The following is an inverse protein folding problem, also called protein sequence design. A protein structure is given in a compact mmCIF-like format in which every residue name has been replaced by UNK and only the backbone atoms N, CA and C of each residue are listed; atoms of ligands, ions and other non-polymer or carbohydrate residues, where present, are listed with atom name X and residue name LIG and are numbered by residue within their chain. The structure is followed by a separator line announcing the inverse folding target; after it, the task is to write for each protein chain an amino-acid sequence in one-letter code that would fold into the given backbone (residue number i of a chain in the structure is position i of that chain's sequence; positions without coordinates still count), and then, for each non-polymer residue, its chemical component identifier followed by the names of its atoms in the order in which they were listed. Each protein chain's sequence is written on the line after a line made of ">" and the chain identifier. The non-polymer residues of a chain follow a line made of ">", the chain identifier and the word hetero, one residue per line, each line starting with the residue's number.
data_IF_925398864479
#
_entry.id   IF_925398864479
#
_cell.length_a   1.000
_cell.length_b   1.000
_cell.length_c   1.000
_cell.angle_alpha   90.00
_cell.angle_beta   90.00
_cell.angle_gamma   90.00
#
_symmetry.space_group_name_H-M   'P 1'
#
loop_
_entity.id
_entity.type
_entity.pdbx_description
1 polymer ?
#
# COMPACT_ATOMS: atom_id res chain seq x y z
N UNK A 1 60.10 -2.47 17.65
CA UNK A 1 59.10 -2.83 16.18
C UNK A 1 57.68 -2.71 16.39
N UNK A 2 56.78 -2.61 16.96
CA UNK A 2 55.75 -3.17 17.92
C UNK A 2 54.72 -1.58 18.28
N UNK A 3 53.70 -1.60 17.55
CA UNK A 3 52.55 -0.47 17.52
C UNK A 3 52.69 0.41 16.48
N UNK A 4 51.79 -0.79 15.64
CA UNK A 4 51.29 0.56 14.55
C UNK A 4 49.82 -0.21 14.10
N UNK A 5 50.01 -1.72 13.82
CA UNK A 5 48.81 -2.62 13.45
C UNK A 5 47.74 -3.22 14.22
N UNK A 6 47.47 -1.94 15.10
CA UNK A 6 46.22 -2.63 15.83
C UNK A 6 44.96 -1.35 15.75
N UNK A 7 44.88 -0.69 14.98
CA UNK A 7 44.55 0.26 14.82
C UNK A 7 43.35 0.79 13.61
N UNK A 8 43.88 -0.14 12.78
CA UNK A 8 42.90 -0.72 11.58
C UNK A 8 41.71 -1.70 11.46
N UNK A 9 41.15 -1.91 12.83
CA UNK A 9 40.52 -3.14 13.01
C UNK A 9 39.09 -2.49 13.83
N UNK A 10 39.15 -1.46 13.98
CA UNK A 10 38.12 -1.09 14.80
C UNK A 10 36.66 -0.13 14.02
N UNK A 11 36.93 0.30 12.89
CA UNK A 11 36.70 0.95 11.73
C UNK A 11 35.63 -0.29 10.73
N UNK A 12 35.40 -0.99 11.29
CA UNK A 12 34.03 -1.73 9.83
C UNK A 12 32.78 -2.31 11.09
N UNK A 13 32.84 -1.13 12.09
CA UNK A 13 31.75 -1.29 12.90
C UNK A 13 30.43 -0.65 11.72
N UNK A 14 29.68 -1.61 11.33
CA UNK A 14 28.52 -1.49 10.50
C UNK A 14 27.83 -1.17 11.33
N UNK A 15 27.30 0.28 11.46
CA UNK A 15 26.36 1.10 12.20
C UNK A 15 24.85 0.71 11.30
N UNK A 16 24.41 -0.66 11.54
CA UNK A 16 23.02 -0.11 11.27
C UNK A 16 22.25 0.85 12.11
N UNK A 17 22.44 1.62 11.87
CA UNK A 17 21.76 2.98 12.17
C UNK A 17 19.69 1.78 11.58
N UNK A 18 18.88 1.96 12.49
CA UNK A 18 17.56 1.77 12.11
C UNK A 18 17.37 3.28 11.20
N UNK A 19 16.57 3.11 10.15
CA UNK A 19 16.32 4.04 9.30
C UNK A 19 15.24 3.76 10.28
N UNK A 20 14.85 4.84 10.88
CA UNK A 20 13.54 5.17 12.05
C UNK A 20 12.76 6.06 10.34
N UNK A 21 11.65 5.41 10.01
CA UNK A 21 10.67 5.43 9.32
C UNK A 21 9.98 6.45 10.40
N UNK A 22 10.39 8.17 10.95
CA UNK A 22 9.78 8.89 11.78
C UNK A 22 8.47 9.49 11.16
N UNK A 23 7.35 8.76 11.00
CA UNK A 23 6.05 8.74 10.65
C UNK A 23 5.49 10.24 11.76
N UNK A 24 5.70 10.90 11.80
CA UNK A 24 5.26 12.41 13.06
C UNK A 24 3.53 12.09 12.92
N UNK A 25 2.87 11.26 12.27
CA UNK A 25 1.22 10.89 11.85
C UNK A 25 0.88 10.07 11.84
N UNK A 26 0.11 9.22 13.00
CA UNK A 26 -0.67 8.22 12.76
C UNK A 26 -1.97 8.06 12.68
N UNK A 27 -2.43 7.45 11.80
CA UNK A 27 -3.95 7.14 10.96
C UNK A 27 -4.81 6.37 11.30
N UNK A 28 -5.47 6.08 11.80
CA UNK A 28 -6.84 4.60 12.23
C UNK A 28 -8.23 5.14 11.92
N UNK A 29 -8.97 4.04 11.24
CA UNK A 29 -8.20 3.10 10.45
C UNK A 29 -7.59 3.96 9.14
N UNK A 30 -6.96 2.68 8.52
CA UNK A 30 -6.41 3.36 6.92
C UNK A 30 -6.98 2.96 5.63
N UNK A 31 -8.62 2.56 6.07
CA UNK A 31 -9.55 2.25 5.23
C UNK A 31 -11.18 2.35 5.72
N UNK A 32 -11.67 3.37 5.42
CA UNK A 32 -13.18 3.73 5.90
C UNK A 32 -13.76 2.84 4.67
N UNK A 33 -15.09 1.87 5.15
CA UNK A 33 -16.04 0.93 4.02
C UNK A 33 -17.53 1.86 4.60
N UNK A 34 -17.73 2.33 4.09
CA UNK A 34 -19.69 2.71 4.26
C UNK A 34 -20.41 1.31 3.47
N UNK A 35 -20.68 0.34 4.02
CA UNK A 35 -21.59 -0.68 3.60
C UNK A 35 -22.91 0.03 3.76
N UNK A 36 -23.75 0.20 2.53
CA UNK A 36 -25.20 0.73 2.56
C UNK A 36 -24.85 2.21 3.09
N UNK A 37 -26.47 2.81 3.20
CA UNK A 37 -26.86 4.61 3.98
C UNK A 37 -27.31 3.96 4.96
N UNK A 38 -27.02 2.94 6.00
CA UNK A 38 -27.96 2.93 7.35
C UNK A 38 -26.34 3.80 8.46
N UNK A 39 -25.32 3.08 8.38
CA UNK A 39 -24.18 4.13 8.89
C UNK A 39 -23.89 5.52 8.43
N UNK A 40 -24.43 6.22 8.42
CA UNK A 40 -24.11 7.77 8.03
C UNK A 40 -22.57 8.51 8.46
N UNK A 41 -21.81 7.84 9.72
CA UNK A 41 -20.94 8.39 10.11
C UNK A 41 -19.86 7.66 10.31
N UNK A 42 -18.32 7.57 10.00
CA UNK A 42 -17.02 7.23 10.63
C UNK A 42 -16.44 7.95 11.04
N UNK A 43 -15.45 7.33 11.92
CA UNK A 43 -14.54 8.38 12.39
C UNK A 43 -12.85 7.72 11.99
N UNK A 44 -11.98 8.66 11.86
CA UNK A 44 -10.65 8.49 11.57
C UNK A 44 -9.83 9.04 12.94
N UNK A 45 -9.27 8.65 13.84
CA UNK A 45 -8.36 8.88 14.66
C UNK A 45 -7.11 9.77 13.88
N UNK A 46 -6.72 10.41 14.19
CA UNK A 46 -5.39 11.33 13.56
C UNK A 46 -4.47 11.16 15.05
N UNK A 47 -3.06 10.82 15.45
CA UNK A 47 -2.54 11.43 16.72
C UNK A 47 -1.01 12.06 16.36
N UNK A 48 -0.19 12.86 16.48
CA UNK A 48 0.54 13.14 16.07
C UNK A 48 2.07 12.23 16.89
N UNK A 49 3.02 11.26 16.77
CA UNK A 49 3.53 10.65 17.26
C UNK A 49 4.75 11.22 17.29
N UNK A 50 4.96 12.26 16.76
CA UNK A 50 6.47 13.42 16.59
C UNK A 50 6.55 13.84 17.64
N UNK A 51 7.19 14.96 17.70
CA UNK A 51 7.74 15.88 18.53
C UNK A 51 7.54 17.30 19.09
N UNK A 52 6.90 18.12 17.43
CA UNK A 52 7.15 18.97 17.15
C UNK A 52 5.09 18.84 17.19
N UNK A 53 4.53 20.03 17.53
CA UNK A 53 2.89 20.55 16.83
C UNK A 53 3.05 20.72 15.51
N UNK A 54 2.22 19.61 15.10
CA UNK A 54 2.28 19.59 13.52
C UNK A 54 0.50 20.42 12.77
N UNK A 55 0.61 20.93 11.91
CA UNK A 55 -0.82 21.35 11.43
C UNK A 55 -1.47 20.64 10.15
N UNK A 56 -2.08 19.65 10.12
CA UNK A 56 -2.83 18.61 8.73
C UNK A 56 -4.07 19.50 8.20
N UNK A 57 -3.88 19.71 6.56
CA UNK A 57 -4.94 20.17 6.05
C UNK A 57 -5.28 18.81 5.42
N UNK A 58 -7.09 18.63 5.46
CA UNK A 58 -7.24 17.20 4.92
C UNK A 58 -8.05 17.66 3.21
N UNK A 59 -7.66 17.09 2.49
CA UNK A 59 -8.75 17.00 0.59
C UNK A 59 -8.84 15.84 0.80
N UNK A 60 -9.45 15.62 -0.79
CA UNK A 60 -10.20 14.28 -1.26
C UNK A 60 -9.01 14.40 -1.92
N UNK A 61 -8.22 13.15 -2.68
CA UNK A 61 -7.45 12.85 -4.13
C UNK A 61 -8.57 11.78 -4.26
N UNK A 62 -8.50 11.57 -5.85
CA UNK A 62 -8.20 10.21 -6.76
C UNK A 62 -7.48 9.72 -7.46
N UNK A 63 -7.62 8.26 -6.73
CA UNK A 63 -6.57 7.33 -6.87
C UNK A 63 -7.08 6.05 -7.78
N UNK A 64 -6.25 5.57 -8.76
CA UNK A 64 -6.44 5.01 -9.18
C UNK A 64 -5.15 3.48 -9.15
N UNK A 65 -5.84 2.07 -9.42
CA UNK A 65 -4.76 1.18 -9.27
C UNK A 65 -4.71 0.91 -10.84
N UNK A 66 -3.16 0.28 -11.15
CA UNK A 66 -3.36 -0.31 -12.45
C UNK A 66 -2.72 -1.62 -12.46
N UNK A 67 -2.84 -2.34 -13.32
CA UNK A 67 -2.93 -3.83 -13.74
C UNK A 67 -1.66 -4.67 -12.93
N UNK A 68 -0.27 -3.32 -12.44
CA UNK A 68 0.65 -4.05 -11.60
C UNK A 68 0.35 -3.32 -9.87
N UNK A 69 -1.21 -3.20 -9.55
CA UNK A 69 -1.34 -2.15 -8.18
C UNK A 69 -0.46 -1.48 -8.08
N UNK A 70 0.14 -0.24 -9.04
CA UNK A 70 0.66 0.52 -8.75
C UNK A 70 -0.41 1.92 -8.91
N UNK A 71 -0.41 2.94 -7.83
CA UNK A 71 -1.55 4.28 -7.70
C UNK A 71 -0.96 5.28 -8.89
N UNK A 72 -1.87 5.47 -9.61
CA UNK A 72 -1.99 7.07 -9.92
C UNK A 72 -3.33 8.00 -9.89
N UNK A 73 -2.53 8.97 -9.87
CA UNK A 73 -3.60 10.25 -9.64
C UNK A 73 -4.13 10.60 -11.10
N UNK A 74 -5.49 10.78 -10.54
CA UNK A 74 -6.50 10.84 -11.71
C UNK A 74 -7.57 12.08 -11.20
N UNK A 75 -7.77 12.99 -12.40
CA UNK A 75 -8.49 14.33 -11.98
C UNK A 75 -10.25 13.77 -12.08
N UNK A 76 -10.73 12.85 -13.59
CA UNK A 76 -11.76 12.80 -13.91
C UNK A 76 -12.08 11.48 -13.71
N UNK A 77 -13.41 10.88 -13.71
CA UNK A 77 -13.42 9.15 -13.30
C UNK A 77 -13.50 8.74 -14.83
N UNK A 78 -13.05 7.77 -14.95
CA UNK A 78 -13.00 6.37 -15.93
C UNK A 78 -14.38 5.85 -16.27
N UNK A 79 -14.44 5.47 -17.24
CA UNK A 79 -15.80 3.77 -17.20
C UNK A 79 -15.80 3.44 -16.47
N UNK A 80 -17.58 3.21 -15.64
CA UNK A 80 -17.53 2.29 -14.35
C UNK A 80 -16.51 2.73 -13.13
N UNK A 81 -15.74 3.71 -13.32
CA UNK A 81 -15.56 4.26 -11.73
C UNK A 81 -16.14 5.21 -11.19
N UNK A 82 -16.52 5.43 -9.74
CA UNK A 82 -17.29 6.47 -9.40
C UNK A 82 -16.67 7.15 -7.91
N UNK A 83 -16.37 8.33 -8.25
CA UNK A 83 -15.43 8.97 -6.86
C UNK A 83 -16.75 9.10 -5.52
N UNK A 84 -16.50 8.74 -4.29
CA UNK A 84 -17.16 8.89 -3.22
C UNK A 84 -17.03 10.28 -2.54
N UNK A 85 -16.27 11.12 -3.18
CA UNK A 85 -15.96 12.71 -2.92
C UNK A 85 -17.16 13.36 -2.62
N UNK A 86 -18.02 13.23 -3.77
CA UNK A 86 -18.95 13.80 -3.87
C UNK A 86 -20.43 14.08 -3.05
N UNK A 87 -20.22 12.69 -1.99
CA UNK A 87 -20.79 11.64 -1.37
C UNK A 87 -20.59 11.82 0.39
N UNK A 88 -19.25 11.96 0.75
CA UNK A 88 -18.18 12.30 2.17
C UNK A 88 -18.27 14.01 1.87
N UNK A 89 -18.81 13.94 3.35
CA UNK A 89 -18.04 15.19 4.23
C UNK A 89 -17.25 14.97 5.33
N UNK A 90 -16.29 15.27 5.41
CA UNK A 90 -15.57 16.06 6.59
C UNK A 90 -14.81 16.69 7.41
N UNK A 91 -14.90 16.64 8.66
CA UNK A 91 -14.87 17.55 9.85
C UNK A 91 -13.91 16.97 10.83
N UNK A 92 -12.86 18.32 11.66
CA UNK A 92 -12.86 19.01 10.66
C UNK A 92 -11.75 19.29 9.71
N UNK A 93 -11.24 20.48 8.74
CA UNK A 93 -10.74 20.46 7.61
C UNK A 93 -9.36 20.91 7.85
N UNK A 94 -8.74 21.21 8.92
CA UNK A 94 -7.50 21.76 9.44
C UNK A 94 -7.07 20.99 10.88
N UNK A 95 -6.36 20.51 10.91
CA UNK A 95 -5.96 19.65 12.84
C UNK A 95 -4.64 20.36 13.28
N UNK A 96 -4.43 20.96 13.63
CA UNK A 96 -3.51 21.50 14.82
C UNK A 96 -3.08 20.08 16.22
N UNK A 97 -2.10 19.63 16.15
CA UNK A 97 -1.66 18.40 16.97
C UNK A 97 -0.46 19.16 17.69
N UNK A 98 -0.22 19.26 18.75
CA UNK A 98 0.79 18.71 19.81
C UNK A 98 1.18 17.36 19.81
N UNK A 99 2.44 17.20 20.42
CA UNK A 99 3.17 16.44 20.28
C UNK A 99 2.47 15.04 21.27
N UNK A 100 2.27 13.92 20.71
CA UNK A 100 1.26 13.13 21.53
C UNK A 100 0.05 13.22 21.51
N UNK A 101 -0.77 14.25 20.66
CA UNK A 101 -2.19 15.00 20.86
C UNK A 101 -2.74 13.90 19.86
N UNK A 102 -3.80 13.81 20.11
CA UNK A 102 -5.08 12.66 19.10
C UNK A 102 -6.32 13.88 18.95
N UNK A 103 -6.70 13.63 17.56
CA UNK A 103 -8.45 14.18 17.29
C UNK A 103 -9.03 13.36 16.23
N UNK A 104 -10.44 13.03 16.57
CA UNK A 104 -10.64 12.83 15.33
C UNK A 104 -11.16 13.87 14.34
N UNK A 105 -11.39 13.07 13.55
CA UNK A 105 -12.17 13.37 11.67
C UNK A 105 -13.25 12.78 12.22
N UNK A 106 -14.31 13.49 11.65
CA UNK A 106 -15.63 12.63 11.16
C UNK A 106 -16.02 12.73 9.49
N UNK A 107 -16.50 11.42 9.12
CA UNK A 107 -16.29 11.16 7.81
C UNK A 107 -18.05 10.99 7.90
N UNK A 108 -18.89 11.54 6.99
CA UNK A 108 -20.03 11.70 7.21
C UNK A 108 -20.67 11.54 5.74
N UNK A 109 -21.52 10.52 5.17
CA UNK A 109 -22.41 10.13 4.59
C UNK A 109 -23.25 11.13 3.49
N UNK A 110 -23.56 11.96 3.16
CA UNK A 110 -24.26 13.57 2.24
C UNK A 110 -24.98 12.32 1.02
N UNK A 111 -26.05 13.57 0.51
CA UNK A 111 -26.61 13.10 -0.71
C UNK A 111 -26.78 11.66 -1.18
N UNK A 112 -27.15 10.89 -0.01
CA UNK A 112 -27.62 9.46 0.10
C UNK A 112 -28.63 8.79 -1.23
N UNK A 113 -29.68 9.73 -1.40
CA UNK A 113 -30.43 9.89 -2.37
C UNK A 113 -30.15 9.45 -3.17
N UNK A 114 -29.10 10.21 -4.12
CA UNK A 114 -28.41 10.26 -5.64
C UNK A 114 -27.61 9.13 -5.91
N UNK A 115 -27.19 7.99 -4.82
CA UNK A 115 -26.33 6.88 -5.14
C UNK A 115 -27.05 5.82 -5.47
N UNK A 116 -26.18 5.32 -6.55
CA UNK A 116 -26.59 4.35 -7.28
C UNK A 116 -26.20 3.07 -6.83
N UNK A 117 -26.21 1.75 -7.11
CA UNK A 117 -25.82 0.71 -6.74
C UNK A 117 -24.61 0.36 -7.66
N UNK A 118 -23.72 0.21 -6.46
CA UNK A 118 -22.18 0.15 -7.21
C UNK A 118 -21.35 0.43 -5.79
N UNK A 119 -20.16 0.39 -6.36
CA UNK A 119 -18.76 1.26 -5.91
C UNK A 119 -18.66 2.63 -5.73
N UNK A 120 -18.30 2.99 -4.84
CA UNK A 120 -17.49 4.55 -4.97
C UNK A 120 -16.54 4.64 -4.11
N UNK A 121 -15.40 5.28 -4.93
CA UNK A 121 -13.93 5.49 -3.98
C UNK A 121 -13.50 6.18 -3.92
N UNK A 122 -12.51 7.23 -2.83
CA UNK A 122 -11.60 8.33 -3.02
C UNK A 122 -10.82 8.01 -2.12
N UNK A 123 -9.68 8.77 -2.19
CA UNK A 123 -8.95 9.08 -1.23
C UNK A 123 -9.21 9.82 -0.11
N UNK A 124 -8.89 9.80 1.48
CA UNK A 124 -8.63 11.12 2.30
C UNK A 124 -7.32 11.36 2.17
N UNK A 125 -6.77 12.32 1.95
CA UNK A 125 -5.46 12.82 1.87
C UNK A 125 -4.69 14.20 3.38
N UNK A 126 -4.12 13.71 3.90
CA UNK A 126 -3.75 14.73 5.37
C UNK A 126 -2.60 15.25 5.13
N UNK A 127 -2.36 15.85 4.70
CA UNK A 127 -1.34 17.25 4.23
C UNK A 127 -0.62 17.70 5.30
N UNK A 128 0.79 17.76 5.72
CA UNK A 128 1.59 18.64 6.36
C UNK A 128 1.65 20.24 6.27
N UNK A 129 1.02 20.68 6.80
CA UNK A 129 1.21 22.63 6.78
C UNK A 129 2.51 23.02 6.79
N UNK A 130 3.77 23.47 6.22
CA UNK A 130 4.73 24.14 6.59
C UNK A 130 4.70 25.23 7.90
N UNK A 131 5.89 24.99 8.31
CA UNK A 131 5.74 26.14 9.05
C UNK A 131 6.68 26.90 8.20
N UNK A 132 6.04 28.73 8.15
CA UNK A 132 6.53 29.47 7.68
C UNK A 132 7.69 30.25 8.85
N UNK A 133 9.01 29.80 8.78
CA UNK A 133 9.39 30.50 9.69
C UNK A 133 10.23 31.59 8.85
N UNK A 134 9.38 32.82 9.06
CA UNK A 134 9.76 34.39 8.86
C UNK A 134 11.33 34.40 8.79
N UNK A 135 12.09 34.39 7.90
CA UNK A 135 13.75 34.70 7.95
C UNK A 135 13.77 35.94 9.05
N UNK A 136 13.98 35.64 10.09
CA UNK A 136 14.31 36.45 11.46
C UNK A 136 15.25 37.38 10.75
N UNK A 137 14.71 38.70 10.58
CA UNK A 137 16.06 39.97 9.75
C UNK A 137 16.87 39.53 10.85
N UNK A 138 18.31 39.18 10.13
CA UNK A 138 19.30 38.89 10.46
C UNK A 138 19.25 40.07 9.64
N UNK A 139 20.13 41.52 10.78
CA UNK A 139 20.75 42.84 10.11
C UNK A 139 22.21 42.45 9.84
N UNK A 140 21.80 42.46 8.64
CA UNK A 140 23.31 42.24 7.66
C UNK A 140 24.22 43.22 8.02
N UNK A 141 24.57 43.31 9.63
CA UNK A 141 25.90 44.41 9.55
C UNK A 141 27.00 44.06 9.06
N UNK A 142 27.42 43.86 7.82
CA UNK A 142 28.70 43.45 7.17
C UNK A 142 29.19 44.35 6.29
N UNK A 143 29.78 45.64 6.11
CA UNK A 143 30.45 46.59 4.87
C UNK A 143 31.65 45.63 4.64
N UNK A 144 31.68 44.46 3.78
CA UNK A 144 32.63 43.96 3.09
C UNK A 144 32.07 43.07 1.91
N UNK A 145 32.08 43.49 0.34
CA UNK A 145 31.91 42.74 -0.60
C UNK A 145 32.85 41.56 -0.64
N UNK A 146 31.79 40.07 -0.45
CA UNK A 146 32.30 39.32 -0.50
C UNK A 146 30.67 38.61 -1.50
N UNK A 147 31.20 37.68 -2.33
CA UNK A 147 30.18 37.01 -3.06
C UNK A 147 29.05 36.35 -2.05
N UNK A 148 27.69 36.76 -2.33
CA UNK A 148 26.60 36.04 -1.00
C UNK A 148 26.58 34.24 -1.56
N UNK A 149 27.06 33.28 -0.39
CA UNK A 149 26.68 32.25 -0.50
C UNK A 149 25.49 32.21 -0.86
N UNK A 150 24.88 31.30 -1.53
CA UNK A 150 23.66 30.64 -1.86
C UNK A 150 23.29 29.44 -1.01
N UNK A 151 22.15 30.33 -0.04
CA UNK A 151 21.84 29.15 0.95
C UNK A 151 20.30 28.51 0.31
N UNK A 152 19.92 27.55 0.65
CA UNK A 152 19.02 26.78 -0.13
C UNK A 152 18.67 26.18 1.08
N UNK A 153 17.64 26.16 1.27
CA UNK A 153 16.79 25.68 2.45
C UNK A 153 15.58 24.53 1.74
N UNK A 154 15.70 23.22 2.27
CA UNK A 154 14.17 22.74 1.54
C UNK A 154 13.49 21.92 3.00
N UNK A 155 11.99 22.15 2.70
CA UNK A 155 11.73 21.95 3.41
C UNK A 155 10.84 20.42 2.79
N UNK A 156 10.80 19.08 3.23
CA UNK A 156 10.12 18.36 3.22
C UNK A 156 8.44 18.36 3.56
N UNK A 157 7.51 18.10 2.77
CA UNK A 157 5.92 17.98 2.96
C UNK A 157 5.66 16.62 3.02
N UNK A 158 5.30 16.14 4.58
CA UNK A 158 4.69 14.49 3.89
C UNK A 158 2.80 14.62 4.30
N UNK A 159 2.70 14.03 3.78
CA UNK A 159 0.95 13.19 3.70
C UNK A 159 0.68 11.88 3.65
N UNK A 160 -0.20 11.78 4.01
CA UNK A 160 -1.04 10.59 4.12
C UNK A 160 -2.20 10.18 3.58
N UNK A 161 -2.12 8.91 2.65
CA UNK A 161 -3.78 8.61 2.46
C UNK A 161 -4.15 7.97 2.70
N UNK A 162 -5.78 7.76 3.07
CA UNK A 162 -6.43 6.38 3.15
C UNK A 162 -7.60 6.59 2.61
N UNK A 163 -7.98 4.96 2.11
CA UNK A 163 -9.12 4.87 1.28
C UNK A 163 -10.46 4.75 1.97
N UNK A 164 -11.11 5.74 0.98
CA UNK A 164 -12.99 5.77 1.66
C UNK A 164 -13.67 5.09 0.24
N UNK A 165 -14.59 4.25 0.78
CA UNK A 165 -15.72 3.47 0.24
C UNK A 165 -16.77 3.57 0.47
N UNK A 166 -18.23 3.31 -0.18
CA UNK A 166 -19.32 3.33 -0.40
C UNK A 166 -19.33 2.23 -1.00
N UNK A 167 -20.28 1.35 -0.62
CA UNK A 167 -20.53 0.46 -1.00
C UNK A 167 -22.05 0.59 -1.56
N UNK A 168 -23.23 0.41 -2.50
CA UNK A 168 -24.38 0.25 -2.42
C UNK A 168 -25.17 -0.99 -3.41
N UNK A 169 -25.73 -1.61 -2.86
CA UNK A 169 -26.45 -2.87 -3.52
C UNK A 169 -25.54 -3.99 -3.08
N UNK A 170 -25.97 -5.49 -3.62
CA UNK A 170 -25.61 -6.43 -3.51
C UNK A 170 -24.53 -7.01 -3.69
N UNK A 171 -23.00 -7.14 -3.09
CA UNK A 171 -21.98 -7.92 -3.98
C UNK A 171 -22.20 -8.93 -5.27
N UNK A 172 -21.80 -8.66 -6.33
CA UNK A 172 -21.84 -9.50 -7.34
C UNK A 172 -20.25 -9.68 -8.03
N UNK A 173 -19.23 -9.69 -7.11
CA UNK A 173 -18.02 -9.74 -7.32
C UNK A 173 -17.83 -10.93 -7.21
N UNK A 174 -17.18 -11.56 -8.07
CA UNK A 174 -16.22 -12.97 -8.37
C UNK A 174 -15.23 -12.36 -8.57
N UNK A 175 -13.95 -13.52 -8.43
CA UNK A 175 -12.61 -13.47 -8.89
C UNK A 175 -11.59 -14.99 -9.01
N UNK A 176 -11.34 -15.20 -10.06
CA UNK A 176 -10.20 -16.08 -10.53
C UNK A 176 -8.78 -15.74 -10.28
N UNK A 177 -8.12 -17.01 -10.48
CA UNK A 177 -6.82 -16.96 -10.68
C UNK A 177 -6.49 -17.46 -12.03
N UNK A 178 -5.47 -17.06 -12.42
CA UNK A 178 -5.14 -17.19 -14.21
C UNK A 178 -3.12 -17.41 -14.63
N UNK A 179 -2.51 -17.21 -15.09
CA UNK A 179 -1.32 -18.05 -15.42
C UNK A 179 -0.19 -18.31 -14.08
N UNK A 180 -0.50 -19.00 -13.32
CA UNK A 180 0.10 -19.18 -12.19
C UNK A 180 1.67 -20.15 -12.40
N UNK A 181 2.54 -19.52 -12.35
CA UNK A 181 3.82 -19.86 -12.70
C UNK A 181 4.94 -19.50 -11.78
N UNK A 182 5.76 -20.89 -11.05
CA UNK A 182 6.79 -20.81 -10.47
C UNK A 182 8.08 -20.27 -10.96
N UNK A 183 8.35 -19.16 -10.93
CA UNK A 183 9.82 -18.45 -12.15
C UNK A 183 11.39 -19.18 -11.04
N UNK A 184 12.09 -18.99 -11.65
CA UNK A 184 13.48 -19.30 -10.77
C UNK A 184 13.58 -18.36 -8.94
N UNK A 185 14.44 -18.80 -8.62
CA UNK A 185 14.44 -18.31 -7.44
C UNK A 185 13.10 -18.09 -6.65
N UNK A 186 11.82 -19.43 -6.68
CA UNK A 186 11.09 -19.62 -5.95
C UNK A 186 10.12 -18.19 -6.10
N UNK A 187 9.77 -17.24 -7.10
CA UNK A 187 8.75 -16.52 -7.51
C UNK A 187 7.55 -16.91 -7.68
N UNK A 188 6.58 -17.36 -6.96
CA UNK A 188 5.57 -17.42 -7.61
C UNK A 188 4.55 -16.07 -8.52
N UNK A 189 4.15 -16.00 -9.71
CA UNK A 189 3.56 -15.51 -10.76
C UNK A 189 2.63 -15.78 -10.88
N UNK A 190 1.03 -14.38 -10.58
CA UNK A 190 -0.02 -15.17 -10.96
C UNK A 190 -0.47 -14.04 -11.51
N UNK A 191 -1.93 -14.00 -11.89
CA UNK A 191 -3.09 -12.85 -12.43
C UNK A 191 -4.11 -13.38 -11.74
N UNK A 192 -4.89 -12.30 -11.45
CA UNK A 192 -5.82 -12.24 -10.56
C UNK A 192 -7.23 -11.09 -11.37
N UNK A 193 -7.88 -11.81 -11.82
CA UNK A 193 -9.01 -11.65 -12.58
C UNK A 193 -9.93 -11.16 -11.17
N UNK A 194 -10.66 -10.21 -11.42
CA UNK A 194 -11.82 -9.42 -10.85
C UNK A 194 -13.20 -8.99 -11.90
N UNK A 195 -14.35 -9.76 -11.83
CA UNK A 195 -15.70 -9.38 -12.62
C UNK A 195 -16.40 -8.68 -11.29
N UNK A 196 -17.77 -7.72 -11.49
CA UNK A 196 -18.75 -7.37 -10.69
C UNK A 196 -18.66 -6.28 -10.19
N UNK A 197 -19.62 -5.82 -8.99
CA UNK A 197 -19.54 -4.50 -8.68
C UNK A 197 -18.65 -3.60 -7.74
N UNK A 198 -17.86 -4.71 -7.25
CA UNK A 198 -17.16 -4.28 -5.90
C UNK A 198 -15.88 -4.61 -5.97
N UNK A 199 -14.82 -3.99 -5.61
CA UNK A 199 -13.37 -4.25 -5.36
C UNK A 199 -12.99 -5.43 -4.31
N UNK A 200 -12.20 -6.31 -4.46
CA UNK A 200 -12.11 -7.24 -3.55
C UNK A 200 -11.16 -6.68 -2.48
N UNK A 201 -10.59 -7.07 -1.17
CA UNK A 201 -9.76 -7.04 -0.24
C UNK A 201 -9.23 -8.04 0.41
N UNK A 202 -8.35 -8.16 0.73
CA UNK A 202 -7.62 -8.87 1.50
C UNK A 202 -6.42 -9.96 1.95
N UNK A 203 -6.16 -11.14 1.65
CA UNK A 203 -4.59 -11.62 2.01
C UNK A 203 -4.75 -12.77 0.77
N UNK A 204 -3.70 -13.04 0.40
CA UNK A 204 -3.19 -13.81 -0.45
C UNK A 204 -2.31 -15.01 0.28
N UNK A 205 -2.52 -16.38 0.53
CA UNK A 205 -2.31 -16.99 1.23
C UNK A 205 -1.84 -18.13 0.20
N UNK A 206 -0.29 -18.24 0.00
CA UNK A 206 0.37 -19.38 -0.55
C UNK A 206 0.81 -20.50 0.42
N UNK A 207 0.23 -21.95 0.16
CA UNK A 207 0.78 -22.88 1.03
C UNK A 207 1.68 -24.27 -0.23
N UNK A 208 3.10 -24.73 0.56
CA UNK A 208 3.17 -25.83 -0.25
C UNK A 208 2.44 -27.23 0.55
N UNK A 209 2.35 -27.98 -0.62
CA UNK A 209 1.48 -29.30 0.06
C UNK A 209 2.59 -30.23 -0.75
N UNK A 210 3.05 -31.11 0.37
CA UNK A 210 4.28 -31.96 -0.18
C UNK A 210 3.39 -33.14 -0.78
N UNK A 211 3.90 -34.15 -1.55
CA UNK A 211 3.61 -35.22 -1.95
C UNK A 211 3.01 -36.17 -0.76
N UNK A 212 3.41 -36.08 0.24
CA UNK A 212 2.45 -36.43 1.68
C UNK A 212 1.68 -35.93 1.93
N UNK A 213 1.06 -34.96 1.26
CA UNK A 213 -0.04 -34.35 1.68
C UNK A 213 0.22 -33.39 2.87
N UNK A 214 1.60 -32.65 3.11
CA UNK A 214 1.36 -32.04 4.62
C UNK A 214 2.06 -30.71 3.74
N UNK A 215 0.91 -29.94 4.53
CA UNK A 215 0.88 -28.46 4.19
C UNK A 215 1.76 -27.45 4.86
N UNK A 216 2.29 -26.30 4.18
CA UNK A 216 2.77 -25.11 5.04
C UNK A 216 2.90 -23.71 4.44
N UNK A 217 2.04 -22.74 4.97
CA UNK A 217 2.71 -21.76 4.49
C UNK A 217 3.74 -21.52 4.05
N UNK A 218 4.41 -20.65 2.81
CA UNK A 218 5.18 -20.21 2.34
C UNK A 218 5.26 -18.89 1.77
N UNK A 219 4.16 -18.29 1.63
CA UNK A 219 3.94 -17.02 1.23
C UNK A 219 3.06 -16.34 1.96
N UNK A 220 2.88 -15.02 2.02
CA UNK A 220 1.41 -14.10 2.47
C UNK A 220 1.64 -13.09 2.01
N UNK A 221 0.82 -11.92 1.68
CA UNK A 221 0.76 -10.89 1.19
C UNK A 221 -0.80 -10.31 1.81
N UNK A 222 -0.51 -9.10 2.66
CA UNK A 222 -1.62 -9.10 3.72
C UNK A 222 -2.53 -7.45 2.60
N UNK A 223 -3.73 -7.22 2.88
CA UNK A 223 -3.89 -6.22 1.95
C UNK A 223 -4.08 -6.06 0.74
N UNK A 224 -4.04 -7.51 -0.21
CA UNK A 224 -3.62 -7.13 -1.48
C UNK A 224 -5.37 -6.59 -1.67
N UNK A 225 -5.37 -6.40 -2.72
CA UNK A 225 -6.60 -5.83 -3.73
C UNK A 225 -6.58 -5.78 -5.15
N UNK A 226 -7.94 -5.87 -5.21
CA UNK A 226 -8.24 -5.21 -7.35
C UNK A 226 -9.85 -4.56 -6.64
N UNK A 227 -9.33 -3.11 -7.37
CA UNK A 227 -10.04 -2.13 -7.29
C UNK A 227 -10.51 -1.97 -8.37
N UNK A 228 -12.23 -1.81 -8.97
CA UNK A 228 -13.05 -1.48 -9.13
C UNK A 228 -12.25 0.07 -9.86
N UNK A 229 -12.50 0.63 -11.40
CA UNK A 229 -13.04 -0.53 -12.34
C UNK A 229 -12.14 -1.73 -13.03
N UNK A 230 -10.82 -1.63 -12.80
CA UNK A 230 -9.82 -2.63 -12.80
C UNK A 230 -10.00 -3.87 -12.77
N UNK A 231 -9.97 -4.71 -13.71
CA UNK A 231 -10.81 -6.54 -13.99
C UNK A 231 -9.20 -7.13 -13.87
N UNK A 232 -8.15 -6.96 -13.47
CA UNK A 232 -7.11 -7.50 -13.61
C UNK A 232 -6.07 -7.07 -12.57
N UNK A 233 -5.57 -8.02 -12.12
CA UNK A 233 -3.66 -7.54 -11.34
C UNK A 233 -3.26 -8.43 -11.37
N UNK A 234 -2.25 -8.14 -11.78
CA UNK A 234 -0.52 -9.25 -11.99
C UNK A 234 0.23 -9.16 -10.91
N UNK A 235 0.33 -10.44 -10.00
CA UNK A 235 1.46 -9.90 -9.00
C UNK A 235 2.46 -11.01 -8.77
N UNK A 236 3.55 -11.24 -7.82
CA UNK A 236 4.74 -11.66 -8.19
C UNK A 236 4.81 -11.72 -6.38
N UNK A 237 4.92 -12.71 -5.87
CA UNK A 237 5.28 -13.41 -4.80
C UNK A 237 6.79 -13.91 -4.75
N UNK A 238 7.31 -13.71 -3.66
CA UNK A 238 9.14 -14.30 -3.51
C UNK A 238 8.55 -15.42 -2.15
N UNK A 239 8.46 -16.72 -2.43
CA UNK A 239 8.37 -17.66 -1.20
C UNK A 239 8.91 -17.94 -0.49
N UNK A 240 8.83 -18.10 0.41
CA UNK A 240 9.77 -18.53 1.97
C UNK A 240 10.54 -19.47 1.85
N UNK A 241 12.45 -19.33 2.20
CA UNK A 241 13.17 -20.95 1.97
C UNK A 241 12.46 -21.14 3.43
N UNK A 242 12.08 -22.47 3.29
CA UNK A 242 12.11 -22.91 4.83
C UNK A 242 12.46 -24.80 4.40
N UNK A 243 13.43 -25.03 4.79
CA UNK A 243 14.43 -26.30 5.01
C UNK A 243 13.94 -27.34 4.79
N UNK A 244 12.70 -27.45 5.32
CA UNK A 244 11.52 -28.89 5.30
C UNK A 244 10.77 -28.60 3.76
N UNK A 245 10.91 -27.75 3.11
CA UNK A 245 10.20 -27.50 1.74
C UNK A 245 10.82 -27.89 0.52
N UNK A 246 10.75 -28.76 -0.38
CA UNK A 246 11.15 -28.92 -1.50
C UNK A 246 9.96 -28.26 -2.57
N UNK A 247 10.71 -27.49 -3.39
CA UNK A 247 9.74 -26.40 -4.52
C UNK A 247 9.60 -27.03 -5.79
N UNK A 248 10.50 -28.67 -5.74
CA UNK A 248 10.61 -28.99 -6.88
C UNK A 248 9.36 -30.11 -6.86
N UNK A 249 8.80 -30.33 -5.80
CA UNK A 249 8.00 -31.66 -5.42
C UNK A 249 6.54 -30.72 -4.58
N UNK A 250 5.57 -31.65 -5.14
CA UNK A 250 4.44 -31.38 -4.70
C UNK A 250 3.28 -30.13 -5.39
N UNK A 251 2.41 -29.41 -4.97
CA UNK A 251 1.75 -28.52 -5.49
C UNK A 251 2.01 -27.25 -4.55
N UNK A 252 1.76 -25.93 -4.72
CA UNK A 252 1.02 -24.74 -4.50
C UNK A 252 0.04 -24.17 -4.15
N UNK A 253 -0.48 -24.39 -3.52
CA UNK A 253 -1.76 -23.75 -3.71
C UNK A 253 -1.98 -22.33 -2.77
N UNK A 254 -2.90 -21.44 -3.75
CA UNK A 254 -2.89 -20.29 -3.68
C UNK A 254 -4.22 -19.49 -3.38
N UNK A 255 -4.63 -19.11 -2.20
CA UNK A 255 -5.81 -18.74 -1.60
C UNK A 255 -6.01 -17.00 -1.53
N UNK A 256 -6.93 -16.88 -2.21
CA UNK A 256 -7.56 -15.08 -1.84
C UNK A 256 -8.68 -15.24 -1.20
N UNK A 257 -8.66 -14.02 0.27
CA UNK A 257 -9.61 -14.39 0.87
C UNK A 257 -10.07 -13.19 1.52
N UNK A 258 -10.69 -12.71 2.60
CA UNK A 258 -11.02 -11.65 2.98
C UNK A 258 -9.93 -11.72 4.10
N UNK A 259 -9.61 -10.32 4.61
CA UNK A 259 -8.45 -10.59 6.25
C UNK A 259 -8.85 -11.14 7.46
N UNK A 260 -10.19 -11.33 7.35
CA UNK A 260 -10.78 -12.40 8.67
C UNK A 260 -10.53 -14.12 7.94
N UNK A 261 -10.27 -14.18 6.64
CA UNK A 261 -10.66 -15.31 6.33
C UNK A 261 -12.23 -16.07 5.86
N UNK A 262 -13.21 -15.52 6.45
CA UNK A 262 -14.23 -16.14 6.60
C UNK A 262 -15.09 -16.02 5.27
N UNK A 263 -14.56 -15.50 4.45
CA UNK A 263 -14.58 -15.41 2.95
C UNK A 263 -13.52 -15.60 1.92
N UNK A 264 -13.40 -17.02 0.81
CA UNK A 264 -12.74 -16.95 0.16
C UNK A 264 -12.79 -16.96 -0.85
N UNK A 265 -12.53 -15.66 -1.58
CA UNK A 265 -12.45 -14.82 -3.14
C UNK A 265 -12.26 -15.86 -3.77
N UNK A 266 -11.35 -16.78 -4.18
CA UNK A 266 -10.75 -17.46 -5.14
C UNK A 266 -9.49 -18.75 -4.83
N UNK A 267 -9.29 -19.77 -5.15
CA UNK A 267 -8.73 -20.89 -4.49
C UNK A 267 -8.16 -21.37 -6.23
N UNK A 268 -6.60 -21.43 -6.21
CA UNK A 268 -5.79 -22.62 -7.49
C UNK A 268 -4.68 -23.29 -6.74
N UNK A 269 -4.66 -24.16 -7.85
CA UNK A 269 -3.27 -24.99 -7.39
C UNK A 269 -2.26 -25.33 -8.64
N UNK A 270 -1.06 -25.08 -8.34
CA UNK A 270 -0.12 -25.29 -9.31
C UNK A 270 1.05 -26.23 -8.91
N UNK A 271 0.97 -27.48 -9.92
CA UNK A 271 1.17 -28.56 -9.56
C UNK A 271 3.15 -28.39 -9.91
N UNK A 272 3.91 -28.50 -8.96
CA UNK A 272 5.15 -27.91 -9.23
C UNK A 272 5.94 -29.49 -10.41
N UNK A 273 5.55 -30.81 -10.27
CA UNK A 273 6.09 -31.69 -11.26
C UNK A 273 5.68 -31.27 -12.54
N UNK A 274 5.18 -30.56 -13.28
CA UNK A 274 4.51 -30.22 -14.19
C UNK A 274 5.21 -28.87 -15.08
N UNK A 275 5.89 -28.32 -13.91
CA UNK A 275 6.56 -26.84 -14.01
C UNK A 275 7.33 -26.76 -14.74
N UNK A 276 8.29 -28.56 -14.86
CA UNK A 276 9.64 -28.82 -15.68
C UNK A 276 9.80 -28.55 -16.94
N UNK A 277 8.47 -28.40 -17.53
CA UNK A 277 8.75 -28.23 -19.18
C UNK A 277 8.86 -26.47 -19.88
N UNK A 278 8.44 -25.66 -18.72
CA UNK A 278 8.48 -24.55 -19.40
C UNK A 278 9.91 -23.57 -19.38
N UNK A 279 10.98 -24.91 -18.49
CA UNK A 279 11.94 -24.42 -18.70
C UNK A 279 13.85 -24.41 -19.71
N UNK A 280 13.00 -24.94 -20.75
CA UNK A 280 13.81 -25.94 -21.65
C UNK A 280 13.68 -24.75 -23.24
N UNK A 281 12.69 -23.84 -23.01
CA UNK A 281 12.53 -23.09 -24.51
C UNK A 281 13.10 -21.65 -24.98
N UNK A 282 13.90 -21.26 -24.14
CA UNK A 282 14.81 -20.06 -23.76
C UNK A 282 16.14 -20.40 -23.87
N UNK A 283 16.31 -21.56 -24.78
CA UNK A 283 17.72 -21.48 -25.02
C UNK A 283 18.08 -20.90 -26.72
N UNK A 284 19.05 -19.42 -26.08
CA UNK A 284 19.98 -19.01 -26.90
C UNK A 284 19.88 -19.15 -28.29
N UNK A 285 19.57 -18.66 -29.03
CA UNK A 285 19.60 -18.19 -30.60
C UNK A 285 20.71 -17.39 -30.40
N UNK A 286 21.99 -17.39 -30.49
CA UNK A 286 23.42 -17.11 -31.06
C UNK A 286 23.44 -17.26 -32.61
N UNK A 287 22.96 -16.95 -33.22
CA UNK A 287 23.35 -16.82 -34.99
C UNK A 287 22.29 -15.71 -35.97
N UNK A 288 22.29 -14.43 -36.06
CA UNK A 288 22.61 -13.45 -37.33
C UNK A 288 22.12 -12.13 -37.42
#
# INVERSE_FOLDING_TARGET
>A
MIKKSIIILVLLLNCYLPLLAQGDLMVFPKRLVFDGIQSRVQNVNLSNTGKDTTTYRLSFNQIQMDEDGKFNMIEEPEENQNFASPYLRYFPRTITLAPDESQIVKIQLIKTSELKEGEYRSHLYFRGVPKIKLLENKVITTDTLQPKDIDIQITPIYGISIVNIITIGAPTTTVSFSNLALLPSHVLSMDINRTGNQSTYGELHVNHISPEGVSRNVGLIKGFAVYTPGNLRRTKIKLNTISSVDYSKGKLQVVYSTPNQETIYAEAFLNLADNQEYSLETGIDNNK
#
